data_IF_757570984805
#
_entry.id   IF_757570984805
#
_cell.length_a   1.000
_cell.length_b   1.000
_cell.length_c   1.000
_cell.angle_alpha   90.00
_cell.angle_beta   90.00
_cell.angle_gamma   90.00
#
_symmetry.space_group_name_H-M   'P 1'
#
loop_
_entity.id
_entity.type
_entity.pdbx_description
1 polymer ?
#
# COMPACT_ATOMS: atom_id res chain seq x y z
N UNK A 1 -2.72 -28.84 -14.85
CA UNK A 1 -3.04 -27.77 -15.49
C UNK A 1 -2.47 -26.27 -14.76
N UNK A 2 -1.73 -25.41 -15.47
CA UNK A 2 -0.91 -24.38 -14.57
C UNK A 2 -2.23 -22.86 -14.76
N UNK A 3 -2.93 -23.14 -13.74
CA UNK A 3 -3.82 -22.43 -13.98
C UNK A 3 -3.20 -20.56 -13.86
N UNK A 4 -3.59 -19.89 -14.00
CA UNK A 4 -3.42 -18.41 -13.63
C UNK A 4 -3.23 -17.93 -12.01
N UNK A 5 -2.32 -18.04 -10.90
CA UNK A 5 -3.05 -17.73 -9.67
C UNK A 5 -4.16 -16.38 -9.46
N UNK A 6 -5.30 -16.87 -8.70
CA UNK A 6 -6.15 -16.04 -8.60
C UNK A 6 -5.54 -15.31 -7.06
N UNK A 7 -5.06 -13.90 -8.08
CA UNK A 7 -4.43 -13.07 -6.72
C UNK A 7 -5.41 -12.16 -6.00
N UNK A 8 -6.67 -12.29 -5.89
CA UNK A 8 -7.93 -11.50 -5.21
C UNK A 8 -8.27 -10.52 -5.51
N UNK A 9 -8.91 -10.53 -4.80
CA UNK A 9 -9.99 -8.72 -5.18
C UNK A 9 -8.93 -7.50 -4.38
N UNK A 10 -8.77 -6.31 -4.96
CA UNK A 10 -7.79 -5.02 -4.69
C UNK A 10 -8.73 -3.68 -4.49
N UNK A 11 -8.02 -3.05 -3.71
CA UNK A 11 -9.01 -1.97 -3.41
C UNK A 11 -8.24 -0.66 -3.15
N UNK A 12 -8.54 0.43 -3.88
CA UNK A 12 -7.50 1.98 -3.35
C UNK A 12 -8.15 2.47 -1.74
N UNK A 13 -7.48 2.64 -0.82
CA UNK A 13 -7.76 3.05 0.16
C UNK A 13 -7.19 4.40 0.31
N UNK A 14 -8.17 5.50 1.18
CA UNK A 14 -7.95 6.90 0.95
C UNK A 14 -8.74 7.42 2.52
N UNK A 15 -8.53 8.21 3.33
CA UNK A 15 -8.96 8.78 4.67
C UNK A 15 -10.29 8.81 4.26
N UNK A 16 -10.94 9.25 3.58
CA UNK A 16 -12.13 9.85 3.26
C UNK A 16 -12.93 8.32 2.60
N UNK A 17 -12.40 7.67 2.68
CA UNK A 17 -13.56 6.12 2.36
C UNK A 17 -12.80 5.53 3.42
N UNK A 18 -12.13 5.41 4.37
CA UNK A 18 -11.65 4.08 4.99
C UNK A 18 -12.71 3.60 6.14
N UNK A 19 -13.48 4.06 6.69
CA UNK A 19 -14.46 3.38 7.01
C UNK A 19 -15.37 2.46 5.60
N UNK A 20 -15.77 2.81 4.95
CA UNK A 20 -16.36 2.12 4.13
C UNK A 20 -15.55 0.75 3.31
N UNK A 21 -13.88 0.91 3.21
CA UNK A 21 -13.55 -0.09 2.70
C UNK A 21 -13.32 -0.85 3.58
N UNK A 22 -12.87 -0.15 5.20
CA UNK A 22 -12.88 -1.55 5.83
C UNK A 22 -13.92 -2.27 5.95
N UNK A 23 -15.24 -1.99 6.06
CA UNK A 23 -16.91 -2.62 6.28
C UNK A 23 -16.94 -3.48 5.58
N UNK A 24 -16.05 -3.40 3.98
CA UNK A 24 -15.98 -5.03 2.95
C UNK A 24 -15.59 -5.95 3.31
N UNK A 25 -16.21 -6.77 3.11
CA UNK A 25 -16.23 -8.44 3.11
C UNK A 25 -15.69 -8.71 1.72
N UNK A 26 -14.38 -9.85 2.16
CA UNK A 26 -14.12 -10.10 0.47
C UNK A 26 -13.19 -9.47 -0.33
N UNK A 27 -12.32 -8.54 0.05
CA UNK A 27 -11.13 -7.84 -0.36
C UNK A 27 -10.44 -8.36 0.18
N UNK A 28 -9.44 -8.66 -0.67
CA UNK A 28 -8.11 -9.55 -0.44
C UNK A 28 -6.56 -8.66 0.10
N UNK A 29 -6.91 -6.98 -0.70
CA UNK A 29 -5.89 -6.84 -0.13
C UNK A 29 -6.30 -4.75 -0.83
N UNK A 30 -5.34 -3.88 0.31
CA UNK A 30 -5.91 -2.73 -0.22
C UNK A 30 -4.65 -1.84 -0.79
N UNK A 31 -4.75 -0.88 -1.62
CA UNK A 31 -3.37 0.24 -2.19
C UNK A 31 -3.55 1.52 -1.07
N UNK A 32 -2.81 1.87 -0.54
CA UNK A 32 -2.75 3.51 0.11
C UNK A 32 -1.53 4.04 -0.56
N UNK A 33 -1.65 5.39 -0.70
CA UNK A 33 -0.53 6.02 -1.20
C UNK A 33 0.36 6.64 0.02
N UNK A 34 1.74 5.91 -0.07
CA UNK A 34 2.71 6.20 0.50
C UNK A 34 2.81 7.55 1.48
N UNK A 35 3.00 8.16 0.03
CA UNK A 35 3.35 9.56 1.27
C UNK A 35 2.17 10.49 1.86
N UNK A 36 0.94 9.59 1.96
CA UNK A 36 -0.14 10.35 2.78
C UNK A 36 -0.23 9.23 4.33
N UNK A 37 0.95 8.51 4.22
CA UNK A 37 0.99 7.62 5.59
C UNK A 37 2.37 8.16 6.27
N UNK A 38 2.06 7.48 7.56
CA UNK A 38 3.03 7.99 8.79
C UNK A 38 3.52 6.39 9.13
N UNK A 39 4.99 6.07 8.99
CA UNK A 39 5.32 4.23 9.28
C UNK A 39 5.07 4.53 10.91
N UNK A 40 5.19 5.60 11.80
CA UNK A 40 5.57 5.65 12.88
C UNK A 40 3.37 5.78 14.02
N UNK A 41 3.22 6.34 13.02
CA UNK A 41 1.02 6.16 13.04
C UNK A 41 0.22 6.19 12.12
N UNK A 42 0.28 4.98 12.02
CA UNK A 42 -0.69 4.49 10.66
C UNK A 42 -2.64 4.84 11.13
N UNK A 43 -2.77 5.15 9.93
CA UNK A 43 -4.85 4.83 9.86
C UNK A 43 -5.30 3.99 10.93
N UNK A 44 -6.10 4.00 11.41
CA UNK A 44 -6.70 3.18 12.60
C UNK A 44 -7.24 1.95 11.68
N UNK A 45 -7.37 2.66 10.31
CA UNK A 45 -8.51 1.56 9.89
C UNK A 45 -7.48 0.75 8.83
N UNK A 46 -6.39 1.12 8.61
CA UNK A 46 -5.20 0.21 7.87
C UNK A 46 -4.89 -0.92 9.18
N UNK A 47 -4.61 -0.35 10.35
CA UNK A 47 -4.38 -1.58 11.23
C UNK A 47 -6.03 -2.77 11.74
N UNK A 48 -6.55 -1.83 11.22
CA UNK A 48 -8.10 -3.43 11.33
C UNK A 48 -8.25 -3.78 10.47
N UNK A 49 -8.08 -3.43 9.21
CA UNK A 49 -7.67 -4.04 8.07
C UNK A 49 -6.33 -5.42 7.78
N UNK A 50 -5.42 -5.20 8.46
CA UNK A 50 -4.28 -5.80 8.87
C UNK A 50 -4.43 -6.67 10.10
N UNK A 51 -4.66 -6.56 10.71
CA UNK A 51 -5.50 -7.44 11.89
C UNK A 51 -6.24 -8.90 11.44
N UNK A 52 -7.36 -7.91 10.26
CA UNK A 52 -7.86 -9.14 9.55
C UNK A 52 -7.49 -9.96 8.59
N UNK A 53 -5.94 -9.86 8.43
CA UNK A 53 -5.53 -10.25 7.08
C UNK A 53 -5.22 -9.85 6.05
N UNK A 54 -6.47 -8.57 6.13
CA UNK A 54 -5.96 -7.82 4.62
C UNK A 54 -4.69 -7.35 4.52
N UNK A 55 -3.75 -7.38 3.30
CA UNK A 55 -2.61 -7.02 2.89
C UNK A 55 -3.15 -5.32 2.55
N UNK A 56 -2.09 -4.61 3.21
CA UNK A 56 -1.88 -3.19 2.67
C UNK A 56 -0.84 -2.88 1.78
N UNK A 57 -0.77 -2.79 0.86
CA UNK A 57 0.28 -2.35 -0.24
C UNK A 57 0.69 -0.81 -0.17
N UNK A 58 1.64 -0.29 0.09
CA UNK A 58 2.04 1.24 -0.22
C UNK A 58 2.48 1.31 -2.03
N UNK A 59 1.63 2.34 -1.98
CA UNK A 59 1.88 2.65 -3.71
C UNK A 59 2.39 4.27 -3.48
N UNK A 60 4.29 4.10 -4.24
CA UNK A 60 4.48 5.79 -4.35
C UNK A 60 4.23 6.42 -5.53
N UNK A 61 4.23 7.58 -4.97
CA UNK A 61 3.68 8.87 -6.27
C UNK A 61 4.87 9.86 -7.22
N UNK A 62 5.88 9.35 -6.15
CA UNK A 62 6.66 10.61 -6.29
C UNK A 62 8.49 10.23 -6.40
N UNK A 63 8.71 9.11 -7.01
CA UNK A 63 10.02 8.34 -7.13
C UNK A 63 10.55 9.04 -8.92
N UNK A 64 9.38 8.57 -9.24
CA UNK A 64 9.82 9.05 -10.70
C UNK A 64 10.62 8.05 -11.81
N UNK A 65 10.11 6.79 -11.32
CA UNK A 65 11.33 5.80 -11.54
C UNK A 65 11.57 5.50 -13.38
N UNK A 66 10.49 6.35 -13.88
CA UNK A 66 11.38 6.70 -15.79
C UNK A 66 11.97 7.94 -16.18
N UNK A 67 12.54 8.31 -15.14
CA UNK A 67 13.15 9.96 -15.49
C UNK A 67 14.89 9.52 -16.00
N UNK A 68 15.29 10.48 -16.33
CA UNK A 68 16.57 10.36 -16.34
C UNK A 68 17.68 10.55 -15.52
N UNK A 69 17.11 10.60 -14.27
CA UNK A 69 17.83 11.05 -13.35
C UNK A 69 18.21 9.58 -12.18
N UNK A 70 18.50 9.68 -11.27
CA UNK A 70 18.83 8.73 -10.17
C UNK A 70 17.70 9.06 -9.07
N UNK A 71 16.71 7.87 -8.91
CA UNK A 71 15.76 8.35 -7.64
C UNK A 71 16.34 8.79 -6.68
N UNK A 72 15.31 9.79 -6.08
CA UNK A 72 15.99 10.63 -4.48
C UNK A 72 15.99 9.29 -3.15
N UNK A 73 17.29 9.10 -2.70
CA UNK A 73 17.46 8.12 -1.67
C UNK A 73 16.88 8.53 -0.48
N UNK A 74 16.00 9.74 0.01
CA UNK A 74 15.37 9.94 0.90
C UNK A 74 14.26 9.65 0.58
N UNK A 75 13.44 9.77 -0.85
CA UNK A 75 12.24 9.42 -0.77
C UNK A 75 12.13 7.56 -0.69
N UNK A 76 13.34 7.10 -1.18
CA UNK A 76 13.26 5.89 -1.55
C UNK A 76 13.01 5.30 0.11
N UNK A 77 13.80 5.47 0.93
CA UNK A 77 14.16 5.04 1.92
C UNK A 77 12.66 5.24 3.28
N UNK A 78 12.08 6.66 2.39
CA UNK A 78 10.65 6.90 3.02
C UNK A 78 9.41 6.26 2.79
N UNK A 79 9.42 5.36 1.61
CA UNK A 79 8.91 4.19 1.00
C UNK A 79 8.84 2.92 1.94
N UNK A 80 10.53 2.51 2.18
CA UNK A 80 10.75 1.64 2.62
C UNK A 80 10.15 0.77 3.79
N UNK A 81 10.56 2.24 4.84
CA UNK A 81 10.28 2.63 6.06
C UNK A 81 8.59 2.65 5.98
N UNK A 82 7.54 3.03 5.05
CA UNK A 82 6.35 2.77 5.18
C UNK A 82 5.89 1.31 4.69
N UNK A 83 6.77 0.27 4.02
CA UNK A 83 6.23 -0.93 3.70
C UNK A 83 6.79 -1.51 4.70
N UNK A 84 7.52 -1.23 5.67
CA UNK A 84 7.89 -2.10 6.70
C UNK A 84 6.98 -2.19 7.95
N UNK A 85 6.69 -0.42 8.17
CA UNK A 85 5.60 -0.73 9.21
C UNK A 85 4.51 -0.98 9.07
N UNK A 86 3.74 -1.61 7.57
CA UNK A 86 2.79 -2.05 6.97
C UNK A 86 3.32 -3.37 6.78
N UNK A 87 4.38 -3.79 7.21
CA UNK A 87 4.59 -5.13 6.89
C UNK A 87 4.00 -6.09 5.47
N UNK A 88 4.42 -4.93 4.41
CA UNK A 88 3.62 -5.11 3.47
C UNK A 88 4.78 -6.28 2.48
N UNK A 89 4.25 -7.47 1.73
CA UNK A 89 5.26 -7.81 1.03
C UNK A 89 5.71 -7.67 -0.49
N UNK A 90 4.98 -6.38 -0.80
CA UNK A 90 4.94 -5.58 -1.90
C UNK A 90 4.80 -4.18 -1.61
N UNK A 91 5.77 -3.50 -2.76
CA UNK A 91 5.42 -2.27 -2.99
C UNK A 91 5.16 -1.49 -4.64
N UNK A 92 4.24 -0.62 -4.57
CA UNK A 92 4.09 -0.32 -6.04
C UNK A 92 4.55 1.01 -6.50
N UNK A 93 4.74 1.54 -7.60
CA UNK A 93 5.26 2.79 -7.84
C UNK A 93 5.00 2.86 -9.13
N UNK A 94 5.36 4.30 -9.58
CA UNK A 94 5.08 4.79 -11.44
C UNK A 94 6.28 4.74 -11.97
N UNK A 95 6.39 3.95 -13.32
CA UNK A 95 7.64 4.51 -14.26
C UNK A 95 7.31 5.61 -14.81
#
# INVERSE_FOLDING_TARGET
>A
MNGIPELGIGIGWRPEIADAVEGLSGIDWVEAVAENLCAGHLPDSLVRLRERGVTVVPHGVSLGLGGADRPDARRLADLAERAEALGSPLVTEHI
#
